data_IF_684406705201
#
_entry.id   IF_684406705201
#
_cell.length_a   1.000
_cell.length_b   1.000
_cell.length_c   1.000
_cell.angle_alpha   90.00
_cell.angle_beta   90.00
_cell.angle_gamma   90.00
#
_symmetry.space_group_name_H-M   'P 1'
#
loop_
_entity.id
_entity.type
_entity.pdbx_description
1 polymer ?
#
# COMPACT_ATOMS: atom_id res chain seq x y z
N UNK A 1 1.01 13.48 -32.05
CA UNK A 1 2.12 12.63 -30.96
C UNK A 1 2.17 14.04 -30.10
N UNK A 2 2.53 12.72 -29.03
CA UNK A 2 2.83 13.10 -27.62
C UNK A 2 3.92 13.92 -27.25
N UNK A 3 5.29 14.16 -28.50
CA UNK A 3 5.99 14.99 -28.27
C UNK A 3 6.31 15.56 -29.62
N UNK A 4 5.06 16.29 -30.25
CA UNK A 4 5.14 16.70 -31.49
C UNK A 4 6.29 17.83 -31.31
N UNK A 5 6.01 18.85 -30.91
CA UNK A 5 6.99 20.09 -30.52
C UNK A 5 8.43 20.04 -30.34
N UNK A 6 8.64 19.15 -29.26
CA UNK A 6 9.60 19.13 -28.55
C UNK A 6 11.38 18.78 -28.95
N UNK A 7 12.26 19.12 -29.25
CA UNK A 7 13.71 18.87 -29.40
C UNK A 7 13.99 18.37 -28.31
N UNK A 8 14.30 17.20 -28.28
CA UNK A 8 15.10 16.71 -27.12
C UNK A 8 14.79 16.33 -25.68
N UNK A 9 15.04 15.78 -24.67
CA UNK A 9 14.94 15.77 -23.68
C UNK A 9 13.59 14.74 -23.18
N UNK A 10 13.27 14.08 -23.64
CA UNK A 10 12.17 13.15 -23.40
C UNK A 10 12.22 12.74 -22.00
N UNK A 11 13.11 12.37 -21.39
CA UNK A 11 13.52 11.32 -19.97
C UNK A 11 13.88 12.46 -19.38
N UNK A 12 12.96 12.22 -17.68
CA UNK A 12 13.84 12.55 -16.75
C UNK A 12 14.04 11.64 -15.82
N UNK A 13 15.00 12.02 -15.33
CA UNK A 13 16.24 10.90 -14.55
C UNK A 13 16.03 11.76 -13.03
N UNK A 14 15.45 10.60 -12.08
CA UNK A 14 15.68 11.17 -10.71
C UNK A 14 15.97 9.84 -9.82
N UNK A 15 17.02 10.45 -9.21
CA UNK A 15 18.11 9.83 -8.30
C UNK A 15 17.65 8.80 -7.06
N UNK A 16 17.24 7.92 -6.50
CA UNK A 16 16.48 7.67 -5.04
C UNK A 16 17.49 6.72 -4.15
N UNK A 17 18.40 6.99 -4.56
CA UNK A 17 19.36 6.20 -3.15
C UNK A 17 19.82 5.04 -3.28
N UNK A 18 20.32 3.85 -2.81
CA UNK A 18 20.83 2.71 -3.09
C UNK A 18 20.11 1.74 -2.89
N UNK A 19 20.06 0.61 -3.23
CA UNK A 19 19.30 -0.81 -3.59
C UNK A 19 19.33 -1.34 -1.90
N UNK A 20 18.89 -1.60 -0.96
CA UNK A 20 18.70 -2.94 0.21
C UNK A 20 19.44 -4.20 -0.37
N UNK A 21 20.71 -4.60 0.35
CA UNK A 21 20.99 -5.72 -0.02
C UNK A 21 22.69 -5.51 -0.43
N UNK A 22 22.74 -4.87 -2.05
CA UNK A 22 23.85 -4.88 -2.28
C UNK A 22 24.50 -3.68 -2.72
N UNK A 23 23.48 -2.53 -2.38
CA UNK A 23 23.83 -0.99 -2.40
C UNK A 23 23.86 -0.57 -3.52
N UNK A 24 23.12 -1.21 -4.50
CA UNK A 24 23.65 -0.46 -6.13
C UNK A 24 22.55 1.37 -6.00
N UNK A 25 22.83 1.42 -7.02
CA UNK A 25 22.43 3.28 -6.64
C UNK A 25 21.20 2.99 -7.61
N UNK A 26 19.95 3.57 -7.33
CA UNK A 26 18.97 3.62 -8.05
C UNK A 26 18.35 4.75 -8.86
N UNK A 27 17.54 4.72 -9.75
CA UNK A 27 17.13 5.61 -10.18
C UNK A 27 15.49 5.30 -10.85
N UNK A 28 14.85 6.48 -10.54
CA UNK A 28 13.03 6.64 -11.45
C UNK A 28 13.74 7.14 -12.82
N UNK A 29 12.85 6.48 -13.78
CA UNK A 29 13.11 7.16 -15.47
C UNK A 29 11.88 7.24 -15.98
N UNK A 30 11.21 8.55 -16.41
CA UNK A 30 10.48 9.34 -16.48
C UNK A 30 10.11 9.63 -17.84
N UNK A 31 8.91 9.30 -18.73
CA UNK A 31 8.38 10.13 -19.63
C UNK A 31 8.17 11.42 -19.52
N UNK A 32 8.85 12.76 -20.03
CA UNK A 32 8.12 14.05 -19.68
C UNK A 32 6.60 13.84 -20.19
N UNK A 33 5.36 14.99 -19.59
CA UNK A 33 4.15 14.27 -20.31
C UNK A 33 2.95 13.38 -19.97
N UNK A 34 3.81 12.60 -19.47
CA UNK A 34 2.88 11.14 -18.59
C UNK A 34 2.32 11.48 -17.44
N UNK A 35 2.84 12.95 -16.53
CA UNK A 35 2.29 13.09 -15.15
C UNK A 35 0.97 12.79 -15.26
N UNK A 36 0.01 13.04 -15.82
CA UNK A 36 -1.74 13.27 -15.96
C UNK A 36 -2.02 11.18 -15.79
N UNK A 37 -1.22 10.36 -16.37
CA UNK A 37 -1.73 9.31 -16.41
C UNK A 37 -1.12 8.19 -15.12
N UNK A 38 -0.08 9.06 -15.43
CA UNK A 38 0.76 8.64 -13.78
C UNK A 38 -0.16 8.70 -12.65
N UNK A 39 -0.78 9.66 -12.51
CA UNK A 39 -1.27 10.90 -11.45
C UNK A 39 -2.91 9.87 -11.13
N UNK A 40 -4.07 9.37 -12.34
CA UNK A 40 -4.94 8.78 -12.36
C UNK A 40 -4.40 7.29 -12.16
N UNK A 41 -3.35 6.57 -12.11
CA UNK A 41 -3.23 5.51 -12.00
C UNK A 41 -2.67 5.42 -10.62
N UNK A 42 -1.67 6.63 -9.96
CA UNK A 42 -2.18 6.35 -8.31
C UNK A 42 -3.02 6.67 -7.12
N UNK A 43 -3.93 7.52 -7.63
CA UNK A 43 -5.20 7.90 -7.50
C UNK A 43 -6.38 6.54 -7.53
N UNK A 44 -6.37 5.40 -9.00
CA UNK A 44 -7.09 4.22 -8.66
C UNK A 44 -6.47 3.50 -8.01
N UNK A 45 -5.02 3.35 -7.59
CA UNK A 45 -4.26 2.24 -6.65
C UNK A 45 -4.70 2.82 -5.54
N UNK A 46 -4.83 4.06 -4.85
CA UNK A 46 -5.02 4.73 -3.47
C UNK A 46 -6.38 4.10 -3.01
N UNK A 47 -6.88 4.40 -3.88
CA UNK A 47 -8.62 3.75 -4.07
C UNK A 47 -8.86 2.49 -3.82
N UNK A 48 -7.91 1.46 -4.66
CA UNK A 48 -8.17 0.11 -3.98
C UNK A 48 -7.58 -0.41 -2.90
N UNK A 49 -6.64 0.70 -2.95
CA UNK A 49 -5.86 0.24 -1.03
C UNK A 49 -7.10 0.65 0.35
N UNK A 50 -7.73 1.62 0.11
CA UNK A 50 -8.69 2.33 1.06
C UNK A 50 -9.64 0.90 0.89
N UNK A 51 -10.52 0.63 0.17
CA UNK A 51 -11.52 -0.18 -0.17
C UNK A 51 -10.86 -1.75 0.27
N UNK A 52 -9.59 -2.06 0.72
CA UNK A 52 -9.41 -3.19 1.05
C UNK A 52 -9.04 -2.88 2.39
N UNK A 53 -8.31 -1.84 3.01
CA UNK A 53 -8.48 -1.61 3.89
C UNK A 53 -9.98 -1.63 4.52
N UNK A 54 -10.76 -0.84 4.37
CA UNK A 54 -12.25 -1.39 4.67
C UNK A 54 -12.91 -2.33 4.92
N UNK A 55 -12.69 -3.43 3.54
CA UNK A 55 -12.87 -4.43 3.64
C UNK A 55 -12.59 -5.29 4.83
N UNK A 56 -11.00 -5.19 5.15
CA UNK A 56 -10.01 -6.65 5.69
C UNK A 56 -10.74 -5.18 7.56
N UNK A 57 -10.54 -4.32 7.81
CA UNK A 57 -11.28 -4.08 9.03
C UNK A 57 -12.38 -4.15 9.68
N UNK A 58 -13.33 -4.57 8.44
CA UNK A 58 -14.89 -5.02 8.88
C UNK A 58 -14.70 -6.26 8.67
N UNK A 59 -14.02 -7.39 7.74
CA UNK A 59 -13.57 -8.71 8.38
C UNK A 59 -13.42 -8.71 10.20
N UNK A 60 -11.95 -7.87 10.04
CA UNK A 60 -11.52 -7.90 11.59
C UNK A 60 -13.26 -7.82 12.99
N UNK A 61 -13.96 -6.82 12.57
CA UNK A 61 -14.84 -6.60 13.37
C UNK A 61 -16.09 -7.65 13.68
N UNK A 62 -16.01 -7.77 12.29
CA UNK A 62 -16.92 -9.44 12.09
C UNK A 62 -16.40 -10.58 12.97
N UNK A 63 -14.99 -10.94 12.75
CA UNK A 63 -14.54 -12.04 13.47
C UNK A 63 -14.40 -11.44 15.23
N UNK A 64 -14.17 -10.56 15.30
CA UNK A 64 -14.05 -10.12 16.82
C UNK A 64 -15.50 -10.34 17.48
N UNK A 65 -16.45 -9.21 16.83
CA UNK A 65 -18.05 -10.01 17.09
C UNK A 65 -18.36 -11.23 17.31
N UNK A 66 -18.09 -11.83 16.40
CA UNK A 66 -17.95 -13.76 15.97
C UNK A 66 -17.66 -14.29 17.59
N UNK A 67 -16.09 -13.98 17.59
CA UNK A 67 -15.57 -14.47 19.00
C UNK A 67 -16.42 -13.84 20.33
N UNK A 68 -16.36 -13.02 20.52
CA UNK A 68 -17.53 -12.39 21.98
C UNK A 68 -18.65 -13.02 21.41
N UNK A 69 -19.47 -12.92 20.72
CA UNK A 69 -20.43 -13.72 20.76
C UNK A 69 -20.47 -15.08 20.46
N UNK A 70 -19.98 -16.22 20.45
CA UNK A 70 -19.32 -17.36 20.63
C UNK A 70 -19.09 -17.54 22.21
N UNK A 71 -18.95 -16.98 22.83
CA UNK A 71 -18.71 -16.86 24.52
C UNK A 71 -17.02 -16.92 24.57
N UNK A 72 -16.45 -15.46 24.51
CA UNK A 72 -15.02 -15.30 24.94
C UNK A 72 -14.87 -16.44 26.31
N UNK A 73 -13.26 -16.71 26.91
CA UNK A 73 -12.91 -18.00 27.25
C UNK A 73 -13.47 -18.24 28.54
N UNK A 74 -14.43 -18.35 29.12
CA UNK A 74 -14.01 -18.79 30.47
C UNK A 74 -12.89 -18.49 31.49
N UNK A 75 -12.34 -17.67 31.92
CA UNK A 75 -10.92 -16.98 32.85
C UNK A 75 -11.41 -18.25 33.77
N UNK A 76 -10.29 -18.79 33.85
CA UNK A 76 -9.85 -20.08 35.00
C UNK A 76 -9.86 -19.24 35.86
N UNK A 77 -11.06 -19.27 37.05
CA UNK A 77 -11.27 -19.91 38.81
C UNK A 77 -10.68 -20.79 39.04
N UNK A 78 -9.73 -21.10 39.46
CA UNK A 78 -9.35 -22.07 39.97
C UNK A 78 -8.05 -22.38 40.05
N UNK A 79 -7.07 -21.44 41.37
CA UNK A 79 -6.19 -22.57 41.99
C UNK A 79 -5.99 -21.44 43.67
N UNK A 80 -7.06 -21.55 44.45
CA UNK A 80 -6.71 -21.50 45.48
C UNK A 80 -6.38 -23.04 45.76
N UNK A 81 -5.16 -23.23 46.37
CA UNK A 81 -4.13 -24.34 47.07
C UNK A 81 -2.96 -24.79 46.91
N UNK A 82 -2.34 -24.31 47.51
CA UNK A 82 -1.01 -24.65 48.28
C UNK A 82 -0.24 -24.19 49.25
#
# INVERSE_FOLDING_TARGET
>A
PRYGDRNGGYLRIIRTGFRKGDGGEKAFIELIGSEKILDERREKRAELRAKRREEMEKAMQEQQANLEASGGPAAGEGEKSE
#
